data_IF_282741941074
#
_entry.id   IF_282741941074
#
_cell.length_a   1.000
_cell.length_b   1.000
_cell.length_c   1.000
_cell.angle_alpha   90.00
_cell.angle_beta   90.00
_cell.angle_gamma   90.00
#
_symmetry.space_group_name_H-M   'P 1'
#
loop_
_entity.id
_entity.type
_entity.pdbx_description
1 polymer ?
#
# COMPACT_ATOMS: atom_id res chain seq x y z
N UNK A 1 42.38 -4.58 21.87
CA UNK A 1 42.14 -4.85 20.22
C UNK A 1 40.74 -5.39 20.39
N UNK A 2 39.65 -4.30 20.47
CA UNK A 2 38.19 -5.52 20.10
C UNK A 2 37.65 -5.42 18.99
N UNK A 3 37.98 -6.58 18.19
CA UNK A 3 36.73 -6.57 16.85
C UNK A 3 35.30 -6.06 16.90
N UNK A 4 35.79 -4.77 16.32
CA UNK A 4 34.23 -4.45 15.52
C UNK A 4 33.47 -5.45 14.90
N UNK A 5 32.86 -6.46 15.14
CA UNK A 5 31.94 -7.06 14.30
C UNK A 5 31.08 -6.00 13.55
N UNK A 6 31.75 -6.37 12.14
CA UNK A 6 30.48 -5.62 10.75
C UNK A 6 29.41 -6.02 11.16
N UNK A 7 28.12 -5.53 11.34
CA UNK A 7 26.82 -5.78 11.13
C UNK A 7 26.54 -5.94 9.92
N UNK A 8 26.42 -7.42 9.49
CA UNK A 8 25.98 -7.37 8.59
C UNK A 8 24.47 -6.53 8.59
N UNK A 9 24.60 -5.71 7.34
CA UNK A 9 23.28 -5.09 6.75
C UNK A 9 22.40 -5.59 6.10
N UNK A 10 21.68 -6.69 6.69
CA UNK A 10 20.72 -7.11 5.92
C UNK A 10 20.02 -6.09 5.12
N UNK A 11 19.87 -6.20 4.11
CA UNK A 11 18.78 -4.93 2.88
C UNK A 11 18.18 -5.35 2.87
N UNK A 12 16.71 -4.45 4.15
CA UNK A 12 15.16 -4.84 4.03
C UNK A 12 14.91 -5.08 2.71
N UNK A 13 13.80 -6.42 3.00
CA UNK A 13 13.05 -6.24 1.94
C UNK A 13 11.58 -5.33 2.19
N UNK A 14 10.91 -4.18 1.23
CA UNK A 14 9.95 -3.23 1.97
C UNK A 14 8.90 -3.64 0.44
N UNK A 15 7.99 -4.08 1.23
CA UNK A 15 6.55 -3.73 0.80
C UNK A 15 5.45 -2.84 0.93
N UNK A 16 4.69 -2.41 -0.07
CA UNK A 16 3.96 -0.93 0.19
C UNK A 16 2.54 -1.90 0.52
N UNK A 17 1.64 -1.20 1.11
CA UNK A 17 0.41 -1.35 0.75
C UNK A 17 -0.69 -0.66 1.27
N UNK A 18 -1.49 -0.26 0.33
CA UNK A 18 -2.19 0.98 0.38
C UNK A 18 -3.94 0.30 0.49
N UNK A 19 -4.09 0.17 1.78
CA UNK A 19 -5.49 -0.10 1.89
C UNK A 19 -6.46 1.03 1.52
N UNK A 20 -7.40 0.51 0.33
CA UNK A 20 -8.23 1.16 -0.17
C UNK A 20 -9.76 0.43 -0.63
N UNK A 21 -10.56 0.94 0.39
CA UNK A 21 -11.91 0.28 0.24
C UNK A 21 -13.01 1.05 -0.78
N UNK A 22 -13.97 0.29 -1.47
CA UNK A 22 -14.85 0.46 -1.98
C UNK A 22 -15.84 1.85 -1.26
N UNK A 23 -16.24 1.42 -0.31
CA UNK A 23 -17.18 1.86 0.37
C UNK A 23 -16.42 3.45 0.91
N UNK A 24 -17.21 4.19 0.97
CA UNK A 24 -16.79 5.34 1.70
C UNK A 24 -18.05 6.63 2.30
N UNK A 25 -18.16 6.85 3.46
CA UNK A 25 -18.72 7.30 4.51
C UNK A 25 -19.03 8.91 3.85
N UNK A 26 -18.19 9.69 3.44
CA UNK A 26 -18.31 11.08 2.96
C UNK A 26 -18.68 10.73 1.90
N UNK A 27 -17.69 10.13 0.84
CA UNK A 27 -17.76 10.24 -0.46
C UNK A 27 -17.65 9.01 -1.06
N UNK A 28 -19.15 8.55 -1.60
CA UNK A 28 -19.18 7.41 -2.39
C UNK A 28 -17.84 7.59 -3.40
N UNK A 29 -17.30 6.05 -3.39
CA UNK A 29 -16.19 5.73 -4.00
C UNK A 29 -15.13 6.77 -4.30
N UNK A 30 -14.48 7.79 -3.47
CA UNK A 30 -13.73 8.73 -3.04
C UNK A 30 -12.35 7.96 -3.54
N UNK A 31 -11.86 6.97 -3.38
CA UNK A 31 -10.69 6.40 -4.47
C UNK A 31 -10.23 6.61 -5.84
N UNK A 32 -11.34 6.39 -6.55
CA UNK A 32 -11.79 6.39 -7.54
C UNK A 32 -12.31 7.63 -8.64
N UNK A 33 -12.07 9.06 -7.55
CA UNK A 33 -13.12 10.29 -7.89
C UNK A 33 -11.68 10.83 -8.55
N UNK A 34 -11.80 11.53 -9.53
CA UNK A 34 -10.91 12.57 -9.85
C UNK A 34 -10.68 13.31 -8.69
N UNK A 35 -9.40 13.98 -8.51
CA UNK A 35 -8.85 15.15 -7.88
C UNK A 35 -7.41 16.01 -9.01
N UNK A 36 -7.88 16.86 -9.99
CA UNK A 36 -6.93 17.46 -10.95
C UNK A 36 -6.97 16.40 -11.98
N UNK A 37 -7.85 15.82 -12.17
CA UNK A 37 -8.24 15.16 -13.41
C UNK A 37 -7.34 13.67 -13.31
N UNK A 38 -7.38 13.24 -12.08
CA UNK A 38 -6.97 11.94 -12.00
C UNK A 38 -7.45 11.17 -10.70
N UNK A 39 -7.75 10.18 -11.21
CA UNK A 39 -8.59 9.16 -9.43
C UNK A 39 -7.36 9.26 -8.46
N UNK A 40 -7.92 9.69 -7.48
CA UNK A 40 -7.77 10.00 -6.03
C UNK A 40 -6.38 8.53 -5.62
N UNK A 41 -6.47 7.50 -5.96
CA UNK A 41 -5.95 6.24 -5.66
C UNK A 41 -4.47 6.27 -6.45
N UNK A 42 -4.42 7.18 -7.52
CA UNK A 42 -3.24 6.94 -8.48
C UNK A 42 -2.46 7.91 -8.03
N UNK A 43 -2.09 9.19 -7.37
CA UNK A 43 -1.70 9.71 -6.51
C UNK A 43 -0.28 9.04 -6.23
N UNK A 44 -1.24 8.52 -4.51
CA UNK A 44 -0.27 7.59 -3.86
C UNK A 44 0.41 6.31 -4.26
N UNK A 45 -0.11 5.32 -5.49
CA UNK A 45 -0.08 4.46 -6.05
C UNK A 45 1.39 4.60 -6.83
N UNK A 46 1.43 6.07 -7.72
CA UNK A 46 2.58 6.55 -8.58
C UNK A 46 3.50 6.94 -7.61
N UNK A 47 3.29 7.41 -6.39
CA UNK A 47 4.06 8.05 -5.25
C UNK A 47 4.71 6.96 -5.03
N UNK A 48 4.38 5.99 -4.65
CA UNK A 48 5.02 4.41 -4.36
C UNK A 48 5.42 3.60 -5.04
N UNK A 49 5.33 3.58 -6.43
CA UNK A 49 5.88 2.97 -7.34
C UNK A 49 7.33 3.88 -8.23
N UNK A 50 7.10 5.43 -7.68
CA UNK A 50 7.81 6.59 -7.99
C UNK A 50 9.55 6.09 -7.18
N UNK A 51 9.21 5.69 -5.88
CA UNK A 51 10.27 5.00 -4.89
C UNK A 51 11.50 4.29 -5.04
N UNK A 52 12.43 4.06 -4.93
CA UNK A 52 13.97 2.61 -4.71
C UNK A 52 13.85 2.23 -3.74
N UNK A 53 12.84 2.86 -2.59
CA UNK A 53 13.12 2.12 -0.72
C UNK A 53 11.43 1.17 -1.50
N UNK A 54 10.65 1.08 -1.96
CA UNK A 54 9.76 0.04 -2.07
C UNK A 54 9.74 -0.81 -2.48
N UNK A 55 9.92 -2.25 -2.81
CA UNK A 55 10.26 -2.98 -3.95
C UNK A 55 9.08 -3.52 -4.16
N UNK A 56 8.07 -3.31 -3.91
CA UNK A 56 6.33 -4.26 -4.18
C UNK A 56 5.58 -3.33 -3.54
N UNK A 57 4.53 -2.81 -4.53
CA UNK A 57 3.55 -1.73 -4.56
C UNK A 57 2.18 -2.47 -4.02
N UNK A 58 1.43 -3.12 -3.25
CA UNK A 58 0.13 -3.39 -3.29
C UNK A 58 -1.12 -2.49 -3.30
N UNK A 59 -1.74 -2.88 -3.46
CA UNK A 59 -3.03 -2.19 -3.15
C UNK A 59 -4.17 -2.85 -2.76
N UNK A 60 -5.09 -2.84 -1.59
CA UNK A 60 -5.07 -3.87 -0.78
C UNK A 60 -7.23 -3.36 -0.97
N UNK A 61 -7.86 -4.62 -1.53
CA UNK A 61 -9.29 -3.46 -1.92
C UNK A 61 -10.44 -4.44 -1.75
N UNK A 62 -11.51 -4.30 -1.14
CA UNK A 62 -12.96 -4.91 -1.99
C UNK A 62 -13.53 -5.05 -2.87
N UNK A 63 -12.80 -4.00 -3.70
CA UNK A 63 -13.07 -3.31 -4.41
C UNK A 63 -13.11 -3.60 -6.46
N UNK A 64 -13.83 -4.72 -6.76
CA UNK A 64 -12.92 -5.10 -8.11
C UNK A 64 -12.36 -3.98 -9.28
N UNK A 65 -13.44 -2.78 -9.14
CA UNK A 65 -13.28 -1.57 -9.97
C UNK A 65 -11.81 -0.51 -9.67
N UNK A 66 -11.26 -0.51 -8.11
CA UNK A 66 -10.35 0.05 -7.74
C UNK A 66 -9.20 -0.64 -7.42
N UNK A 67 -9.65 -2.45 -7.52
CA UNK A 67 -8.93 -3.37 -8.54
C UNK A 67 -7.96 -3.24 -9.84
N UNK A 68 -8.69 -3.07 -10.47
CA UNK A 68 -8.80 -2.86 -11.99
C UNK A 68 -7.83 -1.31 -12.36
N UNK A 69 -8.70 -0.13 -11.34
CA UNK A 69 -7.70 0.61 -11.73
C UNK A 69 -5.83 0.82 -11.10
N UNK A 70 -5.88 0.46 -10.18
CA UNK A 70 -4.49 0.12 -9.57
C UNK A 70 -3.65 -0.89 -10.30
N UNK A 71 -4.31 -1.84 -10.86
CA UNK A 71 -3.46 -2.30 -11.56
C UNK A 71 -2.62 -1.86 -12.62
N UNK A 72 -3.87 -1.05 -13.29
CA UNK A 72 -3.68 -0.96 -14.66
C UNK A 72 -2.23 0.30 -14.64
N UNK A 73 -2.17 0.91 -13.40
CA UNK A 73 -0.88 1.60 -13.20
C UNK A 73 0.48 0.65 -12.74
N UNK A 74 0.19 -0.41 -12.33
CA UNK A 74 1.15 -1.20 -11.95
C UNK A 74 1.84 -1.50 -10.52
N UNK A 75 0.03 -1.27 -9.70
CA UNK A 75 0.43 -1.89 -8.27
C UNK A 75 -0.18 -3.58 -8.33
N UNK A 76 0.69 -4.24 -7.51
CA UNK A 76 -0.15 -5.52 -7.27
C UNK A 76 -1.20 -5.35 -6.44
N UNK A 77 -2.13 -6.31 -6.59
CA UNK A 77 -3.97 -6.18 -6.01
C UNK A 77 -3.61 -7.62 -5.03
N UNK A 78 -4.51 -7.15 -3.22
CA UNK A 78 -5.03 -7.77 -3.07
C UNK A 78 -6.03 -7.89 -2.91
N UNK A 79 -7.25 -8.41 -3.15
CA UNK A 79 -8.32 -8.38 -3.00
C UNK A 79 -8.91 -9.31 -1.71
N UNK A 80 -9.75 -8.27 -0.92
CA UNK A 80 -9.84 -9.00 0.37
C UNK A 80 -10.95 -8.87 0.82
N UNK A 81 -11.75 -9.73 1.78
CA UNK A 81 -13.08 -9.75 2.40
C UNK A 81 -13.72 -8.56 2.41
N UNK A 82 -14.86 -8.03 2.10
CA UNK A 82 -15.80 -6.82 2.42
C UNK A 82 -16.15 -6.40 3.86
N UNK A 83 -15.81 -7.47 4.87
CA UNK A 83 -16.12 -7.51 6.59
C UNK A 83 -15.18 -6.49 6.77
N UNK A 84 -13.54 -6.66 6.30
CA UNK A 84 -12.65 -5.81 6.53
C UNK A 84 -12.33 -4.28 6.12
N UNK A 85 -13.65 -4.13 5.51
CA UNK A 85 -14.18 -2.33 4.71
C UNK A 85 -15.51 -1.55 5.20
N UNK A 86 -15.38 -2.84 6.41
CA UNK A 86 -16.82 -1.77 7.67
C UNK A 86 -15.67 -0.19 7.71
N UNK A 87 -16.85 0.43 8.24
CA UNK A 87 -16.47 2.02 8.91
C UNK A 87 -15.53 1.86 9.82
N UNK A 88 -15.82 0.87 10.65
CA UNK A 88 -15.09 0.78 12.20
C UNK A 88 -14.23 -0.25 12.29
N UNK A 89 -13.64 -0.78 10.75
CA UNK A 89 -12.86 -2.15 10.78
C UNK A 89 -11.60 -1.54 11.17
N UNK A 90 -10.53 -2.05 11.75
CA UNK A 90 -9.65 -1.35 11.85
C UNK A 90 -8.79 -1.75 10.76
N UNK A 91 -7.50 -0.75 10.34
CA UNK A 91 -6.81 -1.09 9.27
C UNK A 91 -5.37 -2.22 9.60
N UNK A 92 -5.58 -2.31 10.61
CA UNK A 92 -4.96 -3.80 11.02
C UNK A 92 -5.12 -5.11 10.64
N UNK A 93 -6.60 -5.24 10.56
CA UNK A 93 -7.35 -6.29 9.70
C UNK A 93 -6.93 -6.71 8.25
N UNK A 94 -6.86 -5.54 7.72
CA UNK A 94 -6.29 -5.35 6.26
C UNK A 94 -5.01 -5.56 6.26
N UNK A 95 -4.11 -5.06 7.15
CA UNK A 95 -2.71 -5.46 7.25
C UNK A 95 -2.44 -6.90 7.23
N UNK A 96 -3.10 -7.18 8.22
CA UNK A 96 -3.01 -8.94 8.52
C UNK A 96 -3.43 -10.06 7.30
N UNK A 97 -4.48 -9.35 6.83
CA UNK A 97 -4.60 -10.08 5.26
C UNK A 97 -3.62 -9.87 4.25
N UNK A 98 -3.27 -8.73 4.02
CA UNK A 98 -2.34 -9.05 3.23
C UNK A 98 -1.11 -9.57 3.63
N UNK A 99 -0.56 -9.53 4.68
CA UNK A 99 0.81 -10.40 5.16
C UNK A 99 0.28 -11.47 5.22
N UNK A 100 -0.87 -12.03 4.85
CA UNK A 100 -0.76 -13.87 4.78
C UNK A 100 -1.50 -14.12 3.41
N UNK A 101 -1.52 -13.23 2.63
CA UNK A 101 -1.34 -13.17 1.30
C UNK A 101 0.16 -13.47 0.96
N UNK A 102 0.18 -12.25 1.55
CA UNK A 102 2.17 -12.38 0.99
C UNK A 102 3.01 -13.70 1.30
N UNK A 103 2.80 -14.18 2.65
CA UNK A 103 3.00 -15.90 3.11
C UNK A 103 2.40 -16.80 2.02
N UNK A 104 1.66 -16.69 1.54
CA UNK A 104 0.60 -17.47 0.66
C UNK A 104 1.07 -17.77 -0.72
N UNK A 105 1.86 -16.12 -1.18
CA UNK A 105 2.53 -16.67 -2.56
C UNK A 105 3.55 -16.51 -2.78
N UNK A 106 4.54 -16.95 -0.95
CA UNK A 106 6.22 -17.62 -0.91
C UNK A 106 6.56 -16.22 -0.78
N UNK A 107 6.27 -14.99 -0.35
CA UNK A 107 6.67 -13.87 0.18
C UNK A 107 6.78 -13.38 1.37
N UNK A 108 8.12 -12.94 2.55
CA UNK A 108 8.19 -12.49 3.37
C UNK A 108 8.82 -11.19 3.67
N UNK A 109 8.27 -10.01 3.02
CA UNK A 109 8.84 -8.38 3.18
C UNK A 109 9.95 -8.78 4.95
N UNK A 110 10.55 -8.17 4.63
CA UNK A 110 11.30 -7.71 6.09
C UNK A 110 10.37 -5.96 6.97
N UNK A 111 10.20 -5.63 5.96
CA UNK A 111 9.02 -4.75 6.24
C UNK A 111 8.11 -4.37 5.25
N UNK A 112 6.69 -3.37 6.19
CA UNK A 112 4.99 -3.44 5.53
C UNK A 112 5.42 -2.17 6.09
N UNK A 113 5.65 -1.09 4.85
CA UNK A 113 4.95 0.07 5.31
C UNK A 113 3.17 0.15 4.17
N UNK A 114 2.78 0.84 5.28
CA UNK A 114 1.28 1.06 5.22
C UNK A 114 1.09 2.60 4.72
N UNK A 115 0.15 2.95 3.36
CA UNK A 115 0.17 4.42 2.71
C UNK A 115 -1.39 4.57 2.60
N UNK A 116 -1.75 5.69 3.11
CA UNK A 116 -3.10 6.03 3.08
C UNK A 116 -3.60 6.72 1.69
N UNK A 117 -4.63 6.16 1.07
CA UNK A 117 -4.75 6.90 -0.08
C UNK A 117 -6.10 8.55 -0.51
N UNK A 118 -5.87 8.76 1.05
CA UNK A 118 -6.64 9.77 1.37
C UNK A 118 -4.94 11.50 1.61
N UNK A 119 -4.03 10.42 1.01
CA UNK A 119 -2.62 11.57 1.23
C UNK A 119 -2.25 11.97 -0.15
N UNK A 120 -2.61 12.73 -1.38
CA UNK A 120 -2.31 12.70 -1.99
C UNK A 120 -1.36 13.86 -2.48
N UNK A 121 -0.84 14.73 -1.65
CA UNK A 121 0.29 15.38 -1.33
C UNK A 121 1.53 14.47 -0.62
N UNK A 122 1.42 12.99 -0.56
CA UNK A 122 2.69 12.57 -0.99
C UNK A 122 3.54 12.65 -1.79
N UNK A 123 4.57 12.38 -1.54
CA UNK A 123 5.59 12.61 -2.92
C UNK A 123 6.74 11.14 -2.67
N UNK A 124 6.96 10.63 -3.48
CA UNK A 124 8.30 9.37 -3.76
C UNK A 124 9.12 10.08 -2.98
N UNK A 125 9.61 10.96 -2.61
CA UNK A 125 10.91 11.78 -1.57
C UNK A 125 10.36 11.66 0.10
N UNK A 126 8.77 12.05 0.05
CA UNK A 126 8.16 11.67 1.62
C UNK A 126 8.50 10.43 2.23
N UNK A 127 8.26 9.43 1.14
CA UNK A 127 8.25 8.01 1.11
C UNK A 127 9.94 7.57 1.63
N UNK A 128 10.50 8.21 0.90
CA UNK A 128 12.04 8.00 0.95
C UNK A 128 12.71 8.63 2.76
N UNK A 129 12.19 10.15 2.87
CA UNK A 129 12.39 10.34 4.42
C UNK A 129 12.05 9.72 5.12
N UNK A 130 11.10 9.04 5.24
CA UNK A 130 10.93 8.39 6.05
C UNK A 130 9.50 9.19 6.97
N UNK A 131 9.27 10.20 6.77
CA UNK A 131 7.65 11.01 7.25
C UNK A 131 7.89 11.22 8.25
#
# INVERSE_FOLDING_TARGET
MYFRKEANVINPTIFGVIPARGGSRGVPNKNLRELYSKPLINYIVEAALGTKAIHRVYVSTDSEQIAARASVIGAQIILHPSKLSTDDAPTFGVIRYALSSFRQSGYSPSVVVTMRPTSPLCLSSDIEAGG
#
